data_IF_915600277436
#
_entry.id   IF_915600277436
#
_cell.length_a   1.000
_cell.length_b   1.000
_cell.length_c   1.000
_cell.angle_alpha   90.00
_cell.angle_beta   90.00
_cell.angle_gamma   90.00
#
_symmetry.space_group_name_H-M   'P 1'
#
loop_
_entity.id
_entity.type
_entity.pdbx_description
1 polymer ?
#
# COMPACT_ATOMS: atom_id res chain seq x y z
N UNK A 1 1.72 -20.46 -0.66
CA UNK A 1 0.83 -19.42 -1.77
C UNK A 1 1.69 -18.95 -3.08
N UNK A 2 1.36 -19.15 -3.86
CA UNK A 2 2.05 -18.57 -5.12
C UNK A 2 2.24 -17.08 -4.90
N UNK A 3 3.37 -16.15 -5.35
CA UNK A 3 3.42 -14.99 -5.11
C UNK A 3 2.60 -14.28 -6.60
N UNK A 4 2.17 -12.80 -5.97
CA UNK A 4 1.13 -12.50 -6.84
C UNK A 4 2.47 -11.40 -7.90
N UNK A 5 1.86 -11.50 -9.73
CA UNK A 5 2.64 -10.56 -10.49
C UNK A 5 1.98 -9.48 -9.80
N UNK A 6 2.80 -8.42 -9.85
CA UNK A 6 2.70 -6.47 -9.76
C UNK A 6 0.78 -6.24 -9.91
N UNK A 7 0.76 -6.59 -11.03
CA UNK A 7 -0.81 -6.24 -11.21
C UNK A 7 -1.96 -6.98 -10.84
N UNK A 8 -1.53 -8.33 -10.45
CA UNK A 8 -2.45 -9.05 -9.69
C UNK A 8 -2.77 -8.38 -7.73
N UNK A 9 -1.22 -7.43 -7.51
CA UNK A 9 -1.40 -7.21 -6.58
C UNK A 9 -1.79 -5.78 -6.34
N UNK A 10 -2.04 -5.17 -7.76
CA UNK A 10 -2.78 -3.57 -7.78
C UNK A 10 -4.27 -4.14 -7.64
N UNK A 11 -4.71 -5.63 -8.71
CA UNK A 11 -5.79 -5.36 -8.41
C UNK A 11 -6.51 -6.03 -7.05
N UNK A 12 -5.77 -6.92 -6.09
CA UNK A 12 -6.24 -7.30 -4.86
C UNK A 12 -6.28 -6.26 -4.28
N UNK A 13 -5.28 -5.01 -3.94
CA UNK A 13 -5.39 -3.71 -3.14
C UNK A 13 -6.88 -3.02 -3.64
N UNK A 14 -6.83 -2.47 -4.87
CA UNK A 14 -7.78 -1.96 -5.48
C UNK A 14 -9.09 -2.45 -4.71
N UNK A 15 -9.52 -4.02 -4.98
CA UNK A 15 -10.45 -4.71 -4.47
C UNK A 15 -10.67 -4.10 -2.94
N UNK A 16 -9.93 -4.72 -2.25
CA UNK A 16 -9.98 -4.53 -0.99
C UNK A 16 -10.14 -3.02 -0.59
N UNK A 17 -9.62 -1.86 -1.32
CA UNK A 17 -9.98 -0.74 -1.33
C UNK A 17 -11.48 -0.38 -1.28
N UNK A 18 -12.16 -1.38 -2.46
CA UNK A 18 -13.26 -1.03 -2.52
C UNK A 18 -14.70 -1.00 -1.69
N UNK A 19 -13.90 -2.99 -1.32
CA UNK A 19 -14.56 -3.58 0.14
C UNK A 19 -14.77 -2.26 1.11
N UNK A 20 -13.58 -1.89 1.92
CA UNK A 20 -13.37 -0.88 2.36
C UNK A 20 -14.16 0.67 2.60
N UNK A 21 -14.84 0.38 1.93
CA UNK A 21 -15.43 1.75 0.90
C UNK A 21 -14.68 2.84 1.03
N UNK A 22 -13.03 2.99 0.99
CA UNK A 22 -12.29 3.72 0.98
C UNK A 22 -12.04 5.00 -0.24
N UNK A 23 -11.49 5.81 -0.08
CA UNK A 23 -11.86 7.04 -0.82
C UNK A 23 -10.87 6.52 -2.18
N UNK A 24 -11.09 6.56 -3.73
CA UNK A 24 -10.57 5.81 -4.86
C UNK A 24 -9.21 6.70 -4.74
N UNK A 25 -9.09 8.21 -4.34
CA UNK A 25 -7.74 8.27 -4.43
C UNK A 25 -6.73 8.22 -3.11
N UNK A 26 -7.27 7.43 -1.68
CA UNK A 26 -6.27 6.94 -0.50
C UNK A 26 -4.99 6.73 -0.83
N UNK A 27 -4.81 5.93 -2.09
CA UNK A 27 -3.68 6.56 -2.48
C UNK A 27 -3.41 6.93 -3.83
N UNK A 28 -2.23 7.68 -3.78
CA UNK A 28 -1.88 8.21 -5.53
C UNK A 28 -1.27 7.03 -5.86
N UNK A 29 -1.07 7.60 -7.62
CA UNK A 29 -0.30 6.80 -8.26
C UNK A 29 0.67 6.26 -7.96
N UNK A 30 1.56 7.03 -7.48
CA UNK A 30 3.22 6.64 -7.36
C UNK A 30 2.91 5.66 -6.31
N UNK A 31 2.42 5.76 -5.39
CA UNK A 31 2.41 5.19 -3.97
C UNK A 31 1.66 3.79 -4.35
N UNK A 32 0.51 3.64 -4.69
CA UNK A 32 0.18 2.38 -5.56
C UNK A 32 1.34 1.41 -6.63
N UNK A 33 1.76 2.18 -7.36
CA UNK A 33 3.39 1.49 -7.67
C UNK A 33 4.24 1.17 -6.91
N UNK A 34 4.67 2.10 -6.04
CA UNK A 34 5.34 1.60 -4.75
C UNK A 34 5.45 0.39 -4.32
N UNK A 35 3.84 0.50 -3.29
CA UNK A 35 3.44 -0.41 -2.25
C UNK A 35 3.81 -1.71 -2.82
N UNK A 36 2.82 -1.80 -4.67
CA UNK A 36 2.85 -3.19 -5.30
C UNK A 36 4.06 -3.73 -5.50
N UNK A 37 5.10 -3.14 -5.56
CA UNK A 37 6.38 -3.69 -6.33
C UNK A 37 7.20 -3.95 -4.99
N UNK A 38 7.13 -3.28 -4.11
CA UNK A 38 8.10 -3.74 -2.67
C UNK A 38 7.93 -4.85 -2.17
N UNK A 39 6.21 -5.50 -1.96
CA UNK A 39 6.14 -6.93 -1.38
C UNK A 39 6.48 -8.39 -2.13
N UNK A 40 7.42 -8.27 -3.04
CA UNK A 40 7.48 -9.61 -4.05
C UNK A 40 6.53 -10.38 -4.21
N UNK A 41 5.29 -9.80 -4.59
CA UNK A 41 4.19 -11.03 -4.64
C UNK A 41 3.56 -11.29 -3.30
N UNK A 42 4.01 -11.24 -1.97
CA UNK A 42 3.53 -11.64 -0.62
C UNK A 42 2.44 -10.79 -0.25
N UNK A 43 1.51 -11.42 -0.23
CA UNK A 43 -0.40 -10.92 -0.02
C UNK A 43 -0.39 -10.53 1.23
N UNK A 44 0.78 -11.18 2.36
CA UNK A 44 0.37 -10.70 3.64
C UNK A 44 1.27 -9.43 4.01
N UNK A 45 2.24 -9.44 3.17
CA UNK A 45 3.35 -8.09 3.72
C UNK A 45 2.66 -7.29 3.13
N UNK A 46 2.08 -6.97 1.85
CA UNK A 46 1.50 -6.07 1.34
C UNK A 46 0.27 -5.88 1.50
N UNK A 47 -0.76 -6.47 2.22
CA UNK A 47 -2.26 -6.12 3.34
C UNK A 47 -1.97 -5.50 4.60
N UNK A 48 -0.64 -5.50 5.10
CA UNK A 48 -0.26 -5.52 6.17
C UNK A 48 0.45 -3.77 6.04
N UNK A 49 1.28 -3.88 5.17
CA UNK A 49 1.87 -2.66 4.76
C UNK A 49 0.80 -1.25 4.23
N UNK A 50 0.21 -2.18 3.64
CA UNK A 50 -1.36 -1.06 3.27
C UNK A 50 -1.69 -0.54 4.56
N UNK A 51 -1.90 -1.72 5.19
CA UNK A 51 -2.53 -1.03 6.70
C UNK A 51 -2.00 -0.29 7.43
N UNK A 52 -0.56 -0.50 7.61
CA UNK A 52 0.33 0.50 8.70
C UNK A 52 0.46 1.84 8.37
N UNK A 53 0.05 2.44 6.58
CA UNK A 53 -0.21 3.35 6.08
C UNK A 53 -1.31 3.92 6.24
N UNK A 54 -2.75 3.45 5.87
CA UNK A 54 -3.09 3.93 6.24
C UNK A 54 -3.85 3.96 7.71
N UNK A 55 -3.25 3.80 8.70
CA UNK A 55 -2.95 3.97 9.75
C UNK A 55 -1.99 5.56 10.35
N UNK A 56 -1.21 5.66 9.81
CA UNK A 56 0.01 6.86 9.28
C UNK A 56 -0.09 7.90 8.79
N UNK A 57 -1.28 7.75 8.07
CA UNK A 57 -2.08 8.52 7.29
C UNK A 57 -3.09 9.14 8.03
N UNK A 58 -3.65 8.34 8.69
CA UNK A 58 -4.81 8.64 9.76
C UNK A 58 -4.02 8.92 10.91
N UNK A 59 -2.55 9.20 11.60
CA UNK A 59 -1.99 9.99 12.89
C UNK A 59 -1.73 11.14 12.55
N UNK A 60 -0.96 11.12 11.06
CA UNK A 60 -0.65 12.49 10.55
C UNK A 60 -2.29 13.53 10.17
N UNK A 61 -3.19 13.34 9.94
CA UNK A 61 -4.36 13.71 9.46
C UNK A 61 -4.46 14.19 7.80
N UNK A 62 -3.74 12.80 7.15
CA UNK A 62 -3.64 13.35 5.97
C UNK A 62 -4.56 11.92 5.23
N UNK A 63 -5.35 12.53 3.92
CA UNK A 63 -5.98 12.52 3.36
C UNK A 63 -6.16 11.23 2.23
N UNK A 64 -4.44 11.39 1.88
CA UNK A 64 -4.07 10.66 0.82
C UNK A 64 -2.34 9.92 1.41
N UNK A 65 -2.63 8.67 0.89
CA UNK A 65 -1.26 8.44 1.35
C UNK A 65 0.12 8.68 -0.29
N UNK A 66 0.30 9.12 -0.13
CA UNK A 66 1.90 9.42 -1.42
C UNK A 66 3.13 8.45 -0.95
N UNK A 67 3.56 8.53 -2.01
CA UNK A 67 4.95 7.77 -2.50
C UNK A 67 5.97 8.55 -1.19
N UNK A 68 6.25 9.28 -0.88
CA UNK A 68 7.01 9.84 0.24
C UNK A 68 6.66 9.47 1.73
N UNK A 69 5.38 9.37 2.04
CA UNK A 69 4.47 8.46 3.16
C UNK A 69 5.36 7.51 2.98
N UNK A 70 5.05 6.76 2.27
CA UNK A 70 6.08 5.34 2.19
C UNK A 70 7.70 5.16 1.96
N UNK A 71 7.64 6.04 1.51
CA UNK A 71 9.40 6.10 2.10
C UNK A 71 9.60 6.42 3.28
N UNK A 72 9.25 7.28 4.40
CA UNK A 72 9.38 7.55 4.90
C UNK A 72 8.98 7.07 6.60
N UNK A 73 8.13 5.36 5.75
CA UNK A 73 8.20 3.94 6.90
C UNK A 73 9.41 3.38 7.08
N UNK A 74 9.62 2.82 8.06
CA UNK A 74 10.54 1.93 9.08
C UNK A 74 10.78 0.85 7.90
N UNK A 75 9.70 0.19 7.09
CA UNK A 75 9.49 -0.59 6.37
C UNK A 75 10.17 -0.81 5.47
N UNK A 76 10.11 0.44 4.76
CA UNK A 76 11.22 0.90 3.03
C UNK A 76 12.44 0.85 3.86
N UNK A 77 12.37 1.62 4.99
CA UNK A 77 13.80 1.21 5.07
C UNK A 77 14.86 0.46 5.63
N UNK A 78 14.37 -0.78 6.12
CA UNK A 78 14.78 -1.96 6.31
C UNK A 78 14.60 -2.77 5.01
N UNK A 79 13.15 -2.88 4.49
CA UNK A 79 13.58 -3.89 3.12
C UNK A 79 13.82 -2.99 1.47
N UNK A 80 14.97 -1.78 1.79
CA UNK A 80 15.05 -0.97 0.74
C UNK A 80 16.42 -1.48 0.49
#
# INVERSE_FOLDING_TARGET
>A
MKSLAQDDAKAMLNFRMEKAKAPTNLFDREAMELITANCGGNRRELMKLAFNLCMEAHLRNEKVITSEMILSTEYMQANG
#
